data_IF_779707511303
#
_entry.id   IF_779707511303
#
_cell.length_a   1.000
_cell.length_b   1.000
_cell.length_c   1.000
_cell.angle_alpha   90.00
_cell.angle_beta   90.00
_cell.angle_gamma   90.00
#
_symmetry.space_group_name_H-M   'P 1'
#
loop_
_entity.id
_entity.type
_entity.pdbx_description
1 polymer ?
#
# COMPACT_ATOMS: atom_id res chain seq x y z
N UNK A 1 20.76 9.35 0.63
CA UNK A 1 19.26 9.57 0.26
C UNK A 1 18.78 8.61 -0.70
N UNK A 2 19.73 8.69 -1.82
CA UNK A 2 19.30 6.99 -2.93
C UNK A 2 19.51 5.82 -2.38
N UNK A 3 20.38 6.19 -2.02
CA UNK A 3 20.29 4.14 -1.00
C UNK A 3 19.05 4.31 -0.25
N UNK A 4 18.73 4.65 0.46
CA UNK A 4 17.53 4.51 1.25
C UNK A 4 16.20 4.41 0.55
N UNK A 5 15.99 5.45 -0.62
CA UNK A 5 14.98 5.07 -1.64
C UNK A 5 15.20 3.97 -2.16
N UNK A 6 15.93 3.48 -2.86
CA UNK A 6 15.84 2.34 -3.69
C UNK A 6 15.82 0.96 -2.58
N UNK A 7 16.26 1.04 -1.79
CA UNK A 7 16.00 0.01 -0.50
C UNK A 7 14.28 0.23 0.25
N UNK A 8 13.41 1.39 -0.47
CA UNK A 8 12.20 1.75 -0.11
C UNK A 8 11.74 0.75 -1.09
N UNK A 9 11.94 0.80 -2.42
CA UNK A 9 11.88 0.52 -3.98
C UNK A 9 11.59 -0.58 -3.63
N UNK A 10 12.53 -1.40 -3.40
CA UNK A 10 12.63 -2.75 -3.02
C UNK A 10 11.84 -3.63 -1.88
N UNK A 11 11.71 -2.95 -0.87
CA UNK A 11 10.81 -3.69 -0.22
C UNK A 11 9.21 -3.26 0.22
N UNK A 12 8.68 -2.28 -1.33
CA UNK A 12 7.47 -1.94 -1.40
C UNK A 12 7.33 -3.00 -2.87
N UNK A 13 8.69 -3.20 -3.49
CA UNK A 13 7.80 -4.47 -4.47
C UNK A 13 7.93 -6.01 -4.03
N UNK A 14 8.56 -6.36 -3.12
CA UNK A 14 8.82 -7.76 -1.99
C UNK A 14 7.41 -7.58 -1.82
N UNK A 15 6.90 -6.58 -0.67
CA UNK A 15 5.42 -6.41 0.03
C UNK A 15 4.24 -6.60 -1.29
N UNK A 16 4.56 -6.36 -2.41
CA UNK A 16 3.57 -6.21 -3.31
C UNK A 16 3.79 -7.60 -3.61
N UNK A 17 4.40 -8.54 -3.91
CA UNK A 17 4.88 -9.78 -4.54
C UNK A 17 4.30 -10.95 -3.23
N UNK A 18 4.56 -10.61 -2.22
CA UNK A 18 4.07 -11.30 -1.15
C UNK A 18 2.47 -11.57 -0.68
N UNK A 19 1.91 -10.06 -1.34
CA UNK A 19 0.53 -9.69 -1.18
C UNK A 19 0.01 -10.97 -2.52
N UNK A 20 0.85 -10.75 -3.28
CA UNK A 20 -0.36 -11.28 -4.39
C UNK A 20 0.59 -12.76 -4.53
N UNK A 21 1.16 -13.15 -3.84
CA UNK A 21 1.35 -14.51 -3.42
C UNK A 21 0.09 -15.57 -2.90
N UNK A 22 -0.85 -14.61 -1.99
CA UNK A 22 -2.23 -14.68 -1.65
C UNK A 22 -2.97 -15.29 -2.15
N UNK A 23 -2.78 -14.49 -3.18
CA UNK A 23 -4.16 -14.64 -4.41
C UNK A 23 -4.07 -15.81 -5.19
N UNK A 24 -5.07 -16.03 -6.11
CA UNK A 24 -5.06 -17.15 -7.24
C UNK A 24 -4.25 -16.62 -8.44
N UNK A 25 -3.19 -17.50 -9.04
CA UNK A 25 -2.56 -16.95 -10.38
C UNK A 25 -3.44 -16.22 -10.95
N UNK A 26 -4.51 -16.46 -11.39
CA UNK A 26 -5.51 -16.37 -12.22
C UNK A 26 -5.57 -14.52 -12.17
N UNK A 27 -5.43 -13.93 -10.43
CA UNK A 27 -5.73 -12.72 -10.41
C UNK A 27 -4.66 -12.03 -9.93
N UNK A 28 -3.64 -12.70 -9.73
CA UNK A 28 -2.13 -11.77 -10.06
C UNK A 28 -2.22 -11.79 -11.62
N UNK A 29 -1.98 -12.47 -12.70
CA UNK A 29 -1.92 -12.53 -13.92
C UNK A 29 -2.89 -11.17 -14.39
N UNK A 30 -4.25 -10.83 -13.78
CA UNK A 30 -4.93 -9.66 -13.89
C UNK A 30 -4.48 -8.70 -13.31
N UNK A 31 -3.55 -8.44 -11.99
CA UNK A 31 -3.05 -7.69 -11.65
C UNK A 31 -1.60 -7.11 -12.72
N UNK A 32 -1.11 -8.15 -13.00
CA UNK A 32 0.61 -7.71 -13.86
C UNK A 32 -0.25 -7.13 -15.31
N UNK A 33 -1.30 -7.88 -15.70
CA UNK A 33 -2.04 -7.02 -17.11
C UNK A 33 -2.28 -5.59 -16.37
N UNK A 34 -3.00 -5.30 -15.30
CA UNK A 34 -3.28 -4.16 -15.00
C UNK A 34 -1.86 -2.43 -14.70
N UNK A 35 -1.00 -3.57 -14.52
CA UNK A 35 0.71 -2.99 -14.12
C UNK A 35 1.08 -2.41 -15.92
N UNK A 36 0.73 -3.73 -16.27
CA UNK A 36 1.33 -3.17 -18.16
C UNK A 36 0.61 -1.96 -18.60
N UNK A 37 -0.95 -2.20 -18.80
CA UNK A 37 -1.79 -1.34 -19.23
C UNK A 37 -1.15 0.37 -18.54
N UNK A 38 -0.65 0.40 -16.87
CA UNK A 38 -0.26 1.45 -16.47
C UNK A 38 0.97 2.30 -16.94
N UNK A 39 1.76 1.05 -17.51
CA UNK A 39 3.43 1.91 -17.90
C UNK A 39 2.76 1.99 -19.18
N UNK A 40 2.08 1.23 -19.99
CA UNK A 40 2.24 1.83 -21.63
C UNK A 40 1.50 3.32 -21.49
N UNK A 41 0.28 3.66 -20.51
CA UNK A 41 -0.73 5.24 -20.45
C UNK A 41 0.36 5.78 -19.93
N UNK A 42 1.19 5.45 -19.18
CA UNK A 42 2.03 6.52 -17.95
C UNK A 42 3.10 6.69 -19.06
N UNK A 43 3.82 6.06 -20.18
CA UNK A 43 4.76 6.53 -20.86
C UNK A 43 4.95 8.06 -21.39
N UNK A 44 3.57 8.69 -22.39
CA UNK A 44 4.23 9.83 -22.26
C UNK A 44 4.58 11.37 -20.88
N UNK A 45 3.70 10.54 -20.32
CA UNK A 45 4.18 11.53 -19.18
C UNK A 45 5.79 10.85 -18.19
N UNK A 46 6.20 10.06 -18.37
CA UNK A 46 7.56 9.50 -18.04
C UNK A 46 9.03 9.67 -18.74
N UNK A 47 8.42 10.13 -20.20
CA UNK A 47 9.20 10.59 -20.85
C UNK A 47 9.53 12.37 -20.67
N UNK A 48 8.45 13.25 -20.58
CA UNK A 48 8.74 14.61 -19.89
C UNK A 48 9.10 14.80 -18.41
N UNK A 49 9.28 13.78 -17.76
CA UNK A 49 9.56 14.15 -16.41
C UNK A 49 11.37 13.69 -16.65
N UNK A 50 11.72 14.71 -16.03
CA UNK A 50 13.13 14.82 -16.07
C UNK A 50 13.94 13.50 -14.92
N UNK A 51 15.19 12.97 -14.95
CA UNK A 51 15.44 12.25 -13.93
C UNK A 51 15.94 13.46 -12.78
N UNK A 52 16.43 14.72 -12.97
CA UNK A 52 16.65 15.94 -12.21
C UNK A 52 15.27 16.20 -11.61
N UNK A 53 14.13 16.44 -12.46
CA UNK A 53 12.47 16.64 -11.19
C UNK A 53 12.00 15.76 -10.64
N UNK A 54 12.54 14.44 -10.62
CA UNK A 54 12.71 13.05 -9.86
C UNK A 54 13.30 13.44 -8.49
N UNK A 55 14.36 13.20 -9.00
CA UNK A 55 15.52 14.06 -8.09
C UNK A 55 15.76 14.99 -7.30
N UNK A 56 14.94 16.27 -7.36
CA UNK A 56 14.37 17.13 -6.88
C UNK A 56 12.99 17.19 -6.11
N UNK A 57 12.62 16.25 -6.49
CA UNK A 57 11.07 15.64 -5.87
C UNK A 57 11.22 14.61 -4.62
N UNK A 58 12.27 13.90 -4.75
CA UNK A 58 13.28 12.78 -3.62
C UNK A 58 13.78 13.84 -2.20
N UNK A 59 14.22 15.37 -3.23
CA UNK A 59 15.44 15.78 -2.00
C UNK A 59 14.01 16.74 -1.42
N UNK A 60 12.81 17.25 -1.75
CA UNK A 60 11.97 17.78 -1.31
C UNK A 60 11.24 17.41 -0.24
N UNK A 61 11.54 17.57 1.45
CA UNK A 61 10.85 17.34 2.36
C UNK A 61 9.23 16.94 2.29
N UNK A 62 8.89 17.93 2.13
CA UNK A 62 7.34 18.49 1.59
C UNK A 62 6.65 17.38 1.12
N UNK A 63 7.29 17.34 0.13
CA UNK A 63 7.10 15.72 -0.77
C UNK A 63 7.31 14.42 -0.22
N UNK A 64 8.15 14.14 0.02
CA UNK A 64 8.51 12.67 1.12
C UNK A 64 7.26 12.92 2.48
N UNK A 65 7.10 13.85 2.93
CA UNK A 65 6.24 13.79 3.85
C UNK A 65 4.87 13.39 3.17
N UNK A 66 4.60 13.87 2.31
CA UNK A 66 3.44 13.66 1.68
C UNK A 66 3.15 12.06 1.17
N UNK A 67 4.56 11.50 0.87
CA UNK A 67 4.15 10.29 0.21
C UNK A 67 4.40 9.22 1.51
N UNK A 68 5.31 10.00 2.58
CA UNK A 68 5.11 8.85 4.11
C UNK A 68 3.64 8.39 4.60
N UNK A 69 3.12 9.84 4.23
CA UNK A 69 1.76 9.61 5.04
C UNK A 69 0.87 8.37 4.05
N UNK A 70 1.37 8.36 2.77
CA UNK A 70 0.84 7.36 1.89
C UNK A 70 0.76 6.12 2.05
N UNK A 71 2.78 6.03 2.54
CA UNK A 71 3.15 4.87 2.89
C UNK A 71 2.81 4.36 4.11
N UNK A 72 2.44 5.21 5.07
CA UNK A 72 1.87 4.82 6.54
C UNK A 72 0.35 4.14 6.31
N UNK A 73 -0.12 4.89 5.56
CA UNK A 73 -1.81 4.19 5.55
C UNK A 73 -2.20 3.17 4.86
N UNK A 74 -0.72 2.59 3.51
CA UNK A 74 -0.48 1.44 2.77
C UNK A 74 -0.33 0.33 3.91
N UNK A 75 0.76 1.23 4.88
CA UNK A 75 1.27 -0.23 6.08
C UNK A 75 -0.16 -0.17 7.35
N UNK A 76 -0.93 0.46 7.61
CA UNK A 76 -2.35 0.35 8.36
C UNK A 76 -3.23 -0.70 7.45
N UNK A 77 -3.45 -0.60 6.22
CA UNK A 77 -4.42 -0.87 5.00
C UNK A 77 -3.37 -2.69 5.07
N UNK A 78 -2.15 -3.13 5.03
CA UNK A 78 -1.38 -3.92 4.98
C UNK A 78 -1.27 -5.05 6.85
N UNK A 79 -1.22 -4.15 7.59
CA UNK A 79 -1.55 -4.59 9.10
C UNK A 79 -3.29 -5.40 9.22
N UNK A 80 -3.97 -4.53 8.66
CA UNK A 80 -5.45 -4.72 8.87
C UNK A 80 -5.88 -5.88 8.40
N UNK A 81 -5.14 -6.16 6.92
CA UNK A 81 -5.58 -7.77 5.91
C UNK A 81 -4.80 -8.49 6.93
N UNK A 82 -3.31 -8.31 7.21
CA UNK A 82 -2.96 -9.72 8.33
C UNK A 82 -3.72 -10.17 9.44
N UNK A 83 -4.03 -8.78 10.05
CA UNK A 83 -4.93 -9.50 11.42
C UNK A 83 -6.29 -10.04 11.18
N UNK A 84 -6.65 -9.64 9.79
CA UNK A 84 -7.98 -10.49 9.42
C UNK A 84 -8.04 -11.56 8.50
N UNK A 85 -6.99 -11.96 8.19
CA UNK A 85 -6.13 -13.32 7.99
C UNK A 85 -6.22 -14.21 8.68
N UNK A 86 -5.38 -13.63 10.00
CA UNK A 86 -4.78 -14.51 11.27
C UNK A 86 -6.39 -14.79 11.77
N UNK A 87 -7.32 -13.37 11.79
CA UNK A 87 -8.74 -14.03 12.44
C UNK A 87 -9.52 -14.63 12.01
N UNK A 88 -9.47 -15.09 10.68
CA UNK A 88 -9.86 -15.77 10.17
C UNK A 88 -9.63 -17.74 9.93
N UNK A 89 -8.68 -17.14 10.34
CA UNK A 89 -7.61 -18.67 10.87
C UNK A 89 -8.33 -19.55 12.02
N UNK A 90 -8.46 -18.23 13.29
CA UNK A 90 -9.13 -18.68 14.47
C UNK A 90 -10.63 -18.98 14.50
N UNK A 91 -11.27 -19.16 13.30
CA UNK A 91 -12.73 -19.59 13.36
C UNK A 91 -13.54 -18.02 13.56
N UNK A 92 -13.24 -16.98 13.05
CA UNK A 92 -14.16 -15.84 13.47
C UNK A 92 -14.37 -15.59 12.24
N UNK A 93 -16.06 -15.28 12.01
CA UNK A 93 -16.82 -15.07 10.94
C UNK A 93 -16.28 -13.87 10.40
N UNK A 94 -16.03 -13.90 8.76
CA UNK A 94 -15.31 -13.34 8.17
C UNK A 94 -16.78 -12.37 7.62
N UNK A 95 -16.48 -10.89 7.98
CA UNK A 95 -16.87 -9.82 7.85
C UNK A 95 -17.23 -9.10 6.30
N UNK A 96 -17.77 -9.35 5.75
CA UNK A 96 -17.74 -8.39 4.25
C UNK A 96 -16.85 -7.54 3.85
N UNK A 97 -16.52 -6.95 4.86
CA UNK A 97 -15.16 -5.72 4.86
C UNK A 97 -14.35 -6.44 4.84
N UNK A 98 -13.88 -7.37 5.45
CA UNK A 98 -12.71 -7.94 5.42
C UNK A 98 -12.37 -8.73 4.10
N UNK A 99 -13.78 -9.44 2.95
CA UNK A 99 -13.55 -9.85 1.18
C UNK A 99 -12.77 -8.65 0.73
N UNK A 100 -13.77 -7.10 0.95
CA UNK A 100 -12.64 -6.05 0.17
C UNK A 100 -11.46 -5.67 0.34
N UNK A 101 -11.02 -5.92 1.66
CA UNK A 101 -9.69 -5.96 2.30
C UNK A 101 -8.70 -7.00 1.26
N UNK A 102 -9.20 -8.49 1.07
CA UNK A 102 -8.41 -9.23 0.32
C UNK A 102 -8.01 -8.73 -1.20
N UNK A 103 -8.91 -8.03 -1.78
CA UNK A 103 -9.20 -7.90 -3.54
C UNK A 103 -8.26 -6.33 -3.15
N UNK A 104 -7.95 -5.34 -2.13
CA UNK A 104 -6.90 -4.22 -2.48
C UNK A 104 -5.59 -4.71 -2.78
N UNK A 105 -4.87 -4.91 -4.08
CA UNK A 105 -3.27 -5.03 -4.27
C UNK A 105 -2.59 -3.24 -3.34
N UNK A 106 -1.44 -3.98 -3.10
CA UNK A 106 -0.43 -2.49 -2.85
C UNK A 106 -0.56 -1.75 -4.04
N UNK A 107 -1.02 -0.17 -3.47
CA UNK A 107 -1.17 0.82 -4.10
C UNK A 107 0.44 1.37 -4.36
N UNK A 108 1.00 1.44 -3.67
CA UNK A 108 2.72 1.85 -3.74
C UNK A 108 3.06 1.40 -4.99
N UNK A 109 2.93 0.45 -5.51
CA UNK A 109 3.49 -0.59 -6.99
C UNK A 109 3.22 0.23 -7.91
N UNK A 110 2.24 1.26 -8.04
CA UNK A 110 1.70 2.71 -9.07
C UNK A 110 3.22 3.43 -9.55
N UNK A 111 3.50 4.28 -8.24
CA UNK A 111 4.46 5.35 -8.27
C UNK A 111 5.73 4.58 -8.30
N UNK A 112 5.90 3.61 -7.87
CA UNK A 112 7.23 2.32 -8.10
C UNK A 112 7.73 1.97 -9.54
N UNK A 113 6.75 1.64 -10.25
CA UNK A 113 6.71 1.47 -11.70
C UNK A 113 6.87 2.36 -12.57
N UNK A 114 6.24 3.96 -12.21
CA UNK A 114 6.14 5.30 -12.71
C UNK A 114 8.29 5.44 -12.41
N UNK A 115 8.43 5.36 -11.30
CA UNK A 115 10.22 5.31 -10.88
C UNK A 115 11.17 4.27 -11.84
N UNK A 116 10.54 3.39 -11.83
CA UNK A 116 11.25 2.41 -12.40
C UNK A 116 11.79 2.67 -13.92
N UNK A 117 10.31 3.16 -14.67
CA UNK A 117 9.90 3.07 -16.39
C UNK A 117 10.75 4.89 -15.89
N UNK A 118 10.67 5.66 -16.01
CA UNK A 118 11.41 6.71 -16.12
C UNK A 118 13.11 6.06 -15.77
N UNK A 119 13.70 5.50 -15.09
CA UNK A 119 14.71 5.25 -14.60
C UNK A 119 15.35 4.25 -16.08
N UNK A 120 14.83 3.84 -16.75
CA UNK A 120 14.76 2.58 -17.48
C UNK A 120 14.61 3.44 -18.88
N UNK A 121 14.25 4.45 -18.81
CA UNK A 121 14.37 5.43 -20.39
C UNK A 121 15.65 6.21 -20.29
N UNK A 122 16.18 6.65 -19.34
CA UNK A 122 17.23 7.57 -19.08
C UNK A 122 18.35 7.03 -19.18
N UNK A 123 18.20 5.74 -18.65
CA UNK A 123 19.89 4.87 -18.54
C UNK A 123 20.01 4.14 -20.32
N UNK A 124 19.44 4.16 -20.91
CA UNK A 124 19.25 3.53 -22.57
C UNK A 124 18.71 5.16 -23.08
N UNK A 125 19.26 6.01 -23.12
CA UNK A 125 19.37 7.27 -24.47
C UNK A 125 19.05 6.43 -26.18
N UNK A 126 19.71 6.06 -26.38
CA UNK A 126 19.89 4.96 -27.37
C UNK A 126 18.74 4.59 -27.94
N UNK A 127 17.97 4.02 -27.48
CA UNK A 127 16.52 2.77 -28.07
C UNK A 127 15.52 3.78 -27.89
N UNK A 128 14.52 3.40 -29.05
CA UNK A 128 13.33 4.53 -29.04
C UNK A 128 12.70 4.37 -27.73
N UNK A 129 12.03 4.64 -26.89
CA UNK A 129 11.69 5.31 -25.56
C UNK A 129 10.05 4.55 -25.92
N UNK A 130 9.71 4.24 -27.36
CA UNK A 130 8.28 3.52 -26.89
C UNK A 130 8.59 1.86 -26.85
N UNK A 131 9.88 1.37 -27.50
CA UNK A 131 9.89 0.09 -27.21
C UNK A 131 10.61 -0.26 -26.29
N UNK A 132 11.32 0.69 -24.97
CA UNK A 132 12.19 0.55 -24.09
C UNK A 132 10.66 0.11 -23.16
N UNK A 133 9.26 1.14 -23.15
CA UNK A 133 8.22 1.27 -22.68
C UNK A 133 7.10 -0.18 -22.61
N UNK A 134 7.23 -0.41 -23.99
CA UNK A 134 6.74 -1.76 -24.10
C UNK A 134 7.29 -2.95 -23.79
N UNK A 135 8.51 -3.14 -24.10
CA UNK A 135 9.14 -4.06 -23.75
C UNK A 135 9.72 -4.19 -22.21
N UNK A 136 9.24 -3.12 -20.85
CA UNK A 136 9.23 -2.98 -19.79
C UNK A 136 8.38 -3.46 -19.28
N UNK A 137 6.29 -3.16 -20.27
CA UNK A 137 5.44 -3.18 -19.76
C UNK A 137 5.17 -4.85 -19.78
N UNK A 138 5.74 -5.27 -21.27
CA UNK A 138 5.71 -7.02 -21.26
C UNK A 138 6.47 -7.16 -20.07
N UNK A 139 7.70 -7.26 -19.73
CA UNK A 139 8.50 -7.83 -19.09
C UNK A 139 8.01 -7.54 -17.53
N UNK A 140 7.05 -6.72 -17.20
CA UNK A 140 6.40 -6.52 -15.50
C UNK A 140 5.42 -7.06 -15.57
N UNK A 141 4.27 -7.84 -16.82
CA UNK A 141 2.95 -8.46 -16.89
C UNK A 141 3.65 -9.84 -16.86
N UNK A 142 4.76 -10.62 -17.55
CA UNK A 142 5.90 -11.85 -17.21
C UNK A 142 6.36 -12.22 -15.81
N UNK A 143 7.01 -11.40 -15.10
CA UNK A 143 7.35 -10.93 -14.41
C UNK A 143 6.91 -10.92 -12.90
N UNK A 144 5.76 -10.52 -12.88
CA UNK A 144 4.89 -10.16 -11.47
C UNK A 144 4.23 -11.59 -11.41
N UNK A 145 3.61 -12.45 -12.33
CA UNK A 145 3.06 -13.88 -11.80
C UNK A 145 4.27 -14.90 -11.63
N UNK A 146 5.34 -14.75 -12.42
CA UNK A 146 6.61 -15.28 -11.82
C UNK A 146 7.18 -15.04 -10.93
N UNK A 147 7.47 -14.24 -10.45
CA UNK A 147 8.10 -13.81 -9.01
C UNK A 147 7.22 -14.66 -8.02
N UNK A 148 5.69 -14.42 -7.87
CA UNK A 148 4.66 -14.94 -7.10
C UNK A 148 4.78 -16.18 -7.32
N UNK A 149 4.76 -16.77 -8.20
CA UNK A 149 5.80 -18.35 -8.34
C UNK A 149 6.77 -18.70 -7.74
N UNK A 150 7.96 -17.97 -7.50
CA UNK A 150 8.77 -18.09 -6.73
C UNK A 150 8.46 -17.78 -5.26
N UNK A 151 7.83 -16.56 -5.20
CA UNK A 151 7.24 -16.67 -3.44
C UNK A 151 7.22 -17.87 -2.99
N UNK A 152 6.34 -18.76 -3.64
CA UNK A 152 5.09 -19.52 -3.42
C UNK A 152 6.07 -20.72 -3.09
N UNK A 153 6.76 -20.66 -3.94
CA UNK A 153 7.93 -21.84 -4.19
C UNK A 153 8.99 -21.97 -2.89
N UNK A 154 8.96 -20.76 -2.28
CA UNK A 154 10.09 -20.25 -1.55
C UNK A 154 9.42 -20.53 -0.26
N UNK A 155 8.33 -19.86 0.09
CA UNK A 155 7.88 -19.80 1.33
C UNK A 155 6.59 -20.37 0.97
N UNK A 156 6.38 -21.97 1.39
CA UNK A 156 5.22 -23.08 1.22
C UNK A 156 4.49 -22.86 1.89
N UNK A 157 5.22 -22.42 3.68
CA UNK A 157 3.81 -22.37 4.69
C UNK A 157 3.26 -21.15 4.81
N UNK A 158 1.67 -21.04 4.51
CA UNK A 158 0.98 -19.84 4.88
C UNK A 158 1.41 -19.00 5.78
N UNK A 159 1.56 -19.27 7.08
CA UNK A 159 1.71 -18.99 8.35
C UNK A 159 3.41 -17.87 8.32
N UNK A 160 4.14 -19.03 7.43
CA UNK A 160 5.41 -18.24 7.53
C UNK A 160 5.61 -16.96 6.81
N UNK A 161 4.46 -16.65 5.26
CA UNK A 161 4.36 -16.25 4.14
C UNK A 161 3.79 -15.18 5.05
N UNK A 162 3.01 -15.20 5.94
CA UNK A 162 1.84 -13.73 6.28
C UNK A 162 3.22 -13.03 7.67
N UNK A 163 3.46 -14.20 7.98
CA UNK A 163 4.85 -13.36 8.74
C UNK A 163 5.57 -12.32 8.70
N UNK A 164 6.35 -13.05 7.10
CA UNK A 164 7.25 -12.02 6.55
C UNK A 164 6.56 -11.45 5.95
N UNK A 165 5.24 -11.29 5.09
CA UNK A 165 4.41 -9.63 4.96
C UNK A 165 4.09 -8.93 5.77
N UNK A 166 4.17 -9.36 6.76
CA UNK A 166 4.10 -8.38 8.23
C UNK A 166 4.95 -7.51 8.45
N UNK A 167 6.53 -8.23 8.56
CA UNK A 167 7.80 -7.80 8.71
C UNK A 167 7.91 -6.83 7.45
N UNK A 168 7.75 -7.65 6.37
CA UNK A 168 8.14 -6.39 5.27
C UNK A 168 7.48 -5.12 5.02
N UNK A 169 6.28 -5.32 5.87
CA UNK A 169 5.01 -3.69 5.56
C UNK A 169 5.39 -3.21 7.13
N UNK A 170 6.20 -3.54 7.78
CA UNK A 170 6.48 -2.73 8.89
C UNK A 170 7.83 -2.08 8.84
N UNK A 171 8.62 -3.00 7.88
CA UNK A 171 10.26 -2.13 7.76
C UNK A 171 9.76 -1.17 6.43
N UNK A 172 8.69 -0.97 5.38
CA UNK A 172 8.41 -0.48 4.45
C UNK A 172 7.91 1.06 5.61
N UNK A 173 6.98 1.25 6.48
CA UNK A 173 6.61 1.84 7.21
C UNK A 173 7.78 2.82 8.34
N UNK A 174 8.93 1.65 8.50
CA UNK A 174 9.89 2.56 9.22
C UNK A 174 10.78 3.23 8.12
N UNK A 175 10.86 2.51 6.99
CA UNK A 175 11.98 3.30 5.65
C UNK A 175 10.93 4.71 5.53
N UNK A 176 9.98 4.45 5.16
CA UNK A 176 9.56 5.44 5.13
C UNK A 176 9.04 6.80 5.98
N UNK A 177 8.72 6.45 7.16
CA UNK A 177 9.22 7.21 8.42
C UNK A 177 10.48 8.12 8.57
N UNK A 178 11.63 6.98 8.06
CA UNK A 178 12.68 7.46 8.37
C UNK A 178 13.34 8.22 7.10
N UNK A 179 12.89 8.46 5.42
CA UNK A 179 13.06 9.11 4.60
C UNK A 179 12.00 10.29 4.87
N UNK A 180 11.39 11.02 6.02
CA UNK A 180 10.69 11.98 6.62
C UNK A 180 11.17 13.11 7.56
N UNK A 181 12.63 12.13 8.81
CA UNK A 181 13.15 12.96 9.42
C UNK A 181 14.58 13.46 8.97
N UNK A 182 13.94 14.51 8.55
CA UNK A 182 15.20 15.55 7.81
C UNK A 182 16.11 15.46 8.90
N UNK A 183 17.60 14.81 8.77
CA UNK A 183 18.82 15.21 10.09
C UNK A 183 19.24 16.76 10.33
N UNK A 184 18.56 17.43 9.75
CA UNK A 184 18.40 19.17 10.56
C UNK A 184 17.45 18.55 11.58
N UNK A 185 18.06 19.28 13.28
CA UNK A 185 17.02 19.58 14.09
C UNK A 185 16.32 20.59 14.06
N UNK A 186 15.52 20.58 12.65
CA UNK A 186 14.15 21.65 12.65
C UNK A 186 13.11 21.86 13.97
N UNK A 187 13.69 21.40 15.29
CA UNK A 187 13.43 22.31 16.19
C UNK A 187 14.72 23.18 16.73
N UNK A 188 14.13 24.02 15.76
CA UNK A 188 14.11 25.47 16.24
C UNK A 188 13.11 25.45 17.01
N UNK A 189 12.79 25.91 18.29
CA UNK A 189 11.67 26.23 18.95
C UNK A 189 11.25 27.64 18.44
N UNK A 190 10.66 27.52 17.27
CA UNK A 190 9.86 28.51 16.89
C UNK A 190 8.44 28.41 17.10
N UNK A 191 8.61 29.83 18.03
CA UNK A 191 7.18 29.71 18.45
C UNK A 191 5.83 30.01 17.36
N UNK A 192 5.74 29.11 16.59
CA UNK A 192 4.32 29.03 16.01
C UNK A 192 3.20 29.21 16.91
N UNK A 193 2.20 30.15 16.57
CA UNK A 193 1.60 30.62 17.46
C UNK A 193 0.60 29.66 17.45
N UNK A 194 0.07 28.67 18.33
CA UNK A 194 -0.99 27.81 18.81
C UNK A 194 -1.59 27.45 17.11
N UNK A 195 -2.09 27.03 15.97
CA UNK A 195 -2.94 27.09 15.26
C UNK A 195 -4.24 26.46 15.30
N UNK A 196 -4.68 27.07 16.58
CA UNK A 196 -6.19 26.77 17.27
C UNK A 196 -7.49 26.43 15.88
N UNK A 197 -7.15 26.72 14.54
CA UNK A 197 -7.66 25.73 13.52
C UNK A 197 -7.47 24.87 13.55
N UNK A 198 -6.37 24.10 13.31
CA UNK A 198 -5.78 23.30 13.22
C UNK A 198 -6.07 22.22 14.21
N UNK A 199 -5.94 22.69 15.47
CA UNK A 199 -6.11 21.62 16.50
C UNK A 199 -8.03 21.64 16.63
N UNK A 200 -8.45 22.39 16.43
CA UNK A 200 -9.89 22.19 16.07
C UNK A 200 -10.66 21.29 14.80
N UNK A 201 -9.96 21.87 14.33
CA UNK A 201 -10.20 20.00 12.81
C UNK A 201 -9.98 19.38 13.43
N UNK A 202 -8.65 18.54 13.53
CA UNK A 202 -8.15 17.27 14.30
C UNK A 202 -8.65 16.59 15.30
N UNK A 203 -9.58 17.78 16.28
CA UNK A 203 -10.69 17.18 17.53
C UNK A 203 -11.83 17.10 17.04
N UNK A 204 -12.09 17.91 15.76
CA UNK A 204 -13.56 17.72 14.83
C UNK A 204 -13.91 16.25 14.35
N UNK A 205 -12.70 16.29 14.05
CA UNK A 205 -12.34 14.96 12.76
C UNK A 205 -12.52 13.58 13.83
N UNK A 206 -11.87 13.71 14.77
CA UNK A 206 -11.84 12.62 15.65
C UNK A 206 -13.37 12.29 16.41
N UNK A 207 -13.82 13.27 16.60
CA UNK A 207 -15.12 13.09 17.72
C UNK A 207 -16.10 12.85 16.33
N UNK A 208 -15.98 13.00 15.03
CA UNK A 208 -16.84 12.69 13.84
C UNK A 208 -16.61 11.29 13.59
N UNK A 209 -15.26 10.84 13.64
CA UNK A 209 -14.99 9.20 13.80
C UNK A 209 -15.50 8.55 15.18
N UNK A 210 -15.44 8.89 16.15
CA UNK A 210 -15.72 8.22 17.44
C UNK A 210 -17.38 8.36 17.35
N UNK A 211 -18.14 9.57 17.02
CA UNK A 211 -19.71 8.87 17.02
C UNK A 211 -19.60 8.00 15.93
N UNK A 212 -19.76 8.11 14.74
CA UNK A 212 -19.74 7.19 13.81
C UNK A 212 -19.55 5.29 14.64
N UNK A 213 -17.89 5.36 14.85
CA UNK A 213 -17.76 4.37 15.40
C UNK A 213 -19.05 3.95 16.69
N UNK A 214 -19.48 4.77 17.71
CA UNK A 214 -20.47 4.30 18.58
C UNK A 214 -21.39 4.33 18.15
N UNK A 215 -22.48 5.10 16.82
CA UNK A 215 -23.69 4.90 16.47
C UNK A 215 -23.50 3.50 15.64
N UNK A 216 -22.20 3.25 15.03
CA UNK A 216 -21.92 1.32 14.17
C UNK A 216 -22.11 0.68 15.17
N UNK A 217 -21.48 0.60 16.59
CA UNK A 217 -21.61 -0.45 17.84
C UNK A 217 -23.25 -0.52 18.29
N UNK A 218 -23.73 0.19 18.33
CA UNK A 218 -25.30 0.62 18.83
C UNK A 218 -26.48 0.07 18.07
N UNK A 219 -25.90 0.43 16.72
CA UNK A 219 -27.15 -0.04 15.63
C UNK A 219 -26.53 -1.98 15.59
N UNK A 220 -25.24 -2.38 15.43
CA UNK A 220 -25.40 -3.80 15.48
C UNK A 220 -25.54 -4.46 16.17
N UNK A 221 -26.12 -3.67 18.08
CA UNK A 221 -25.98 -4.49 19.18
C UNK A 221 -27.62 -4.68 19.01
N UNK A 222 -28.37 -3.11 18.33
CA UNK A 222 -29.74 -3.52 17.97
C UNK A 222 -30.69 -4.57 16.98
N UNK A 223 -29.32 -4.78 15.89
CA UNK A 223 -29.83 -5.68 14.75
C UNK A 223 -29.15 -7.05 15.74
N UNK A 224 -28.66 -7.13 16.29
CA UNK A 224 -28.43 -8.72 16.74
C UNK A 224 -29.45 -8.91 17.93
N UNK A 225 -29.98 -7.98 18.62
CA UNK A 225 -31.28 -8.53 19.57
C UNK A 225 -32.57 -8.94 18.74
N UNK A 226 -32.40 -8.16 17.35
CA UNK A 226 -33.70 -8.42 16.85
C UNK A 226 -33.58 -10.14 15.94
N UNK A 227 -32.31 -10.32 15.70
CA UNK A 227 -31.95 -12.00 15.22
C UNK A 227 -32.11 -12.94 16.27
N UNK A 228 -32.12 -12.48 17.67
CA UNK A 228 -31.72 -13.39 18.80
C UNK A 228 -33.33 -13.67 18.69
N UNK A 229 -34.78 -13.17 18.99
CA UNK A 229 -36.17 -13.12 19.11
C UNK A 229 -36.48 -13.66 18.02
N UNK A 230 -35.76 -14.07 17.00
CA UNK A 230 -36.83 -14.77 15.47
C UNK A 230 -36.70 -15.62 15.57
N UNK A 231 -35.38 -16.56 16.22
CA UNK A 231 -34.85 -17.78 16.21
C UNK A 231 -36.11 -18.38 17.49
N UNK A 232 -36.64 -18.03 18.70
CA UNK A 232 -37.11 -18.55 19.80
C UNK A 232 -38.52 -18.71 19.14
N UNK A 233 -39.50 -17.75 18.46
CA UNK A 233 -40.68 -18.00 18.07
C UNK A 233 -40.84 -19.35 16.70
N UNK A 234 -39.90 -19.86 16.17
CA UNK A 234 -39.68 -20.82 14.78
C UNK A 234 -39.28 -22.19 15.63
N UNK A 235 -39.74 -22.21 17.06
CA UNK A 235 -39.44 -23.15 17.83
C UNK A 235 -39.93 -23.67 18.66
N UNK A 236 -41.35 -22.90 18.76
CA UNK A 236 -42.33 -23.34 19.74
C UNK A 236 -43.65 -23.96 18.90
#
# INVERSE_FOLDING_TARGET
>A
MELVISILILFILVNCLLKLSFWKGWQAALFGLICGIFITATYPVAILQSKTQLADYLQNTVALQNMAVIITLEAVVCFAYCVAVLRGWFGQQEKWWVKSLKWYPTLLIFPVLFYLQTELIFSFPGISFSILSYVFAIGVVVMIPLLCYFFRYLLPEKELRLEVHFLVSLFVCIIGLLTTVNGNVTYQAVKEPTNWKALAFAFGLFLIFFLLGMGWNKLKWVLLQKRGTRKTTSRK
#
